data_IF_194218703840
#
_entry.id   IF_194218703840
#
_cell.length_a   1.000
_cell.length_b   1.000
_cell.length_c   1.000
_cell.angle_alpha   90.00
_cell.angle_beta   90.00
_cell.angle_gamma   90.00
#
_symmetry.space_group_name_H-M   'P 1'
#
loop_
_entity.id
_entity.type
_entity.pdbx_description
1 polymer ?
#
# COMPACT_ATOMS: atom_id res chain seq x y z
N UNK A 1 51.32 1.56 -4.93
CA UNK A 1 50.43 1.28 -5.15
C UNK A 1 49.33 0.52 -4.77
N UNK A 2 49.22 -1.04 -4.43
CA UNK A 2 48.26 -1.24 -3.85
C UNK A 2 47.57 -0.94 -2.55
N UNK A 3 48.17 -0.20 -2.00
CA UNK A 3 47.23 0.50 -0.49
C UNK A 3 46.11 1.89 -1.13
N UNK A 4 47.18 2.68 -1.74
CA UNK A 4 46.25 3.80 -2.63
C UNK A 4 44.18 2.80 -2.94
N UNK A 5 45.00 1.95 -3.66
CA UNK A 5 43.71 1.47 -4.62
C UNK A 5 42.42 0.55 -3.38
N UNK A 6 43.17 0.03 -2.17
CA UNK A 6 42.27 0.01 -1.10
C UNK A 6 41.90 1.00 -0.38
N UNK A 7 42.40 1.83 -0.34
CA UNK A 7 42.31 3.30 0.64
C UNK A 7 40.69 3.54 -0.27
N UNK A 8 41.04 3.72 -1.44
CA UNK A 8 39.86 4.77 -2.49
C UNK A 8 38.82 3.96 -2.39
N UNK A 9 39.10 2.06 -2.25
CA UNK A 9 37.70 1.08 -2.58
C UNK A 9 36.89 1.71 -1.58
N UNK A 10 37.70 1.46 0.02
CA UNK A 10 36.86 1.72 1.43
C UNK A 10 36.44 3.30 1.54
N UNK A 11 37.13 4.13 0.84
CA UNK A 11 36.32 5.57 0.81
C UNK A 11 35.41 5.55 -0.41
N UNK A 12 35.03 5.22 -1.67
CA UNK A 12 33.85 4.73 -2.61
C UNK A 12 32.92 4.01 -1.01
N UNK A 13 32.96 2.87 -1.12
CA UNK A 13 32.38 1.94 -0.15
C UNK A 13 31.65 2.75 0.79
N UNK A 14 32.32 3.48 1.54
CA UNK A 14 31.93 4.27 2.71
C UNK A 14 30.94 5.76 2.45
N UNK A 15 31.28 6.16 1.27
CA UNK A 15 30.31 6.89 0.90
C UNK A 15 29.24 6.46 -0.09
N UNK A 16 29.07 5.32 -0.64
CA UNK A 16 28.17 4.41 -0.77
C UNK A 16 27.05 4.01 -0.05
N UNK A 17 27.39 3.61 1.32
CA UNK A 17 27.13 3.13 2.38
C UNK A 17 26.15 4.63 3.31
N UNK A 18 26.85 5.94 3.15
CA UNK A 18 26.31 6.80 4.00
C UNK A 18 25.28 7.65 2.97
N UNK A 19 24.94 7.92 1.84
CA UNK A 19 23.98 8.16 0.96
C UNK A 19 22.86 6.77 1.38
N UNK A 20 23.70 5.66 1.50
CA UNK A 20 22.44 4.42 1.14
C UNK A 20 21.89 4.32 2.97
N UNK A 21 22.41 4.89 3.70
CA UNK A 21 21.61 5.01 5.02
C UNK A 21 21.03 6.22 4.91
N UNK A 22 21.22 7.38 5.13
CA UNK A 22 20.24 8.55 4.24
C UNK A 22 18.92 8.37 3.21
N UNK A 23 19.16 7.68 2.58
CA UNK A 23 17.80 7.69 1.61
C UNK A 23 17.39 6.32 2.32
N UNK A 24 17.48 5.06 3.63
CA UNK A 24 16.66 4.98 3.95
C UNK A 24 16.00 5.41 5.06
N UNK A 25 16.63 6.22 5.62
CA UNK A 25 15.95 7.03 7.23
C UNK A 25 15.23 7.68 6.02
N UNK A 26 15.59 8.09 4.91
CA UNK A 26 14.39 9.10 4.19
C UNK A 26 13.07 8.17 4.48
N UNK A 27 12.80 7.13 3.87
CA UNK A 27 11.78 5.85 3.38
C UNK A 27 11.53 5.25 4.83
N UNK A 28 12.44 5.27 5.80
CA UNK A 28 11.85 5.01 7.24
C UNK A 28 10.68 6.21 7.87
N UNK A 29 11.34 7.72 7.36
CA UNK A 29 10.89 8.77 7.76
C UNK A 29 9.40 9.13 7.37
N UNK A 30 9.14 8.54 6.03
CA UNK A 30 7.79 8.70 5.32
C UNK A 30 7.02 7.64 5.47
N UNK A 31 7.32 6.39 5.71
CA UNK A 31 6.44 5.33 5.98
C UNK A 31 6.54 5.52 7.66
N UNK A 32 6.55 6.23 8.33
CA UNK A 32 6.44 6.57 9.78
C UNK A 32 5.11 7.54 9.48
N UNK A 33 5.58 8.29 9.26
CA UNK A 33 4.58 9.75 9.10
C UNK A 33 2.91 9.11 7.87
N UNK A 34 3.11 7.98 7.23
CA UNK A 34 1.91 7.70 6.45
C UNK A 34 1.19 6.30 7.71
N UNK A 35 1.82 6.11 7.95
CA UNK A 35 1.37 5.01 9.50
C UNK A 35 0.31 5.86 10.69
N UNK A 36 1.19 7.09 10.47
CA UNK A 36 0.12 8.27 11.41
C UNK A 36 -0.86 8.58 10.61
N UNK A 37 -0.90 9.04 9.44
CA UNK A 37 -2.21 9.44 8.68
C UNK A 37 -2.98 8.53 8.76
N UNK A 38 -2.61 7.10 8.65
CA UNK A 38 -3.80 6.01 8.69
C UNK A 38 -4.15 5.92 9.94
N UNK A 39 -3.68 5.82 10.73
CA UNK A 39 -4.27 6.08 12.05
C UNK A 39 -5.44 7.34 12.29
N UNK A 40 -4.92 8.56 11.67
CA UNK A 40 -5.79 9.97 11.48
C UNK A 40 -6.90 9.41 10.69
N UNK A 41 -6.65 8.70 9.80
CA UNK A 41 -7.74 8.18 8.70
C UNK A 41 -8.63 6.96 8.94
N UNK A 42 -8.32 6.39 9.44
CA UNK A 42 -9.28 5.72 10.36
C UNK A 42 -9.98 6.35 11.47
N UNK A 43 -9.66 7.15 12.49
CA UNK A 43 -10.35 7.90 13.51
C UNK A 43 -11.54 8.49 12.57
N UNK A 44 -10.93 9.28 11.34
CA UNK A 44 -12.45 9.90 11.12
C UNK A 44 -13.12 8.95 10.09
N UNK A 45 -12.63 7.81 9.42
CA UNK A 45 -13.36 6.70 8.81
C UNK A 45 -14.76 6.32 9.90
N UNK A 46 -14.44 6.16 11.01
CA UNK A 46 -14.93 5.31 12.20
C UNK A 46 -15.93 6.81 12.39
N UNK A 47 -15.55 7.99 12.45
CA UNK A 47 -16.37 8.80 12.79
C UNK A 47 -17.45 9.75 11.81
N UNK A 48 -16.88 8.77 10.57
CA UNK A 48 -18.11 8.97 9.56
C UNK A 48 -18.99 8.25 9.84
N UNK A 49 -18.90 6.63 10.06
CA UNK A 49 -19.38 5.38 9.78
C UNK A 49 -20.46 5.62 10.89
N UNK A 50 -19.77 6.18 12.43
CA UNK A 50 -21.01 6.83 13.40
C UNK A 50 -22.20 7.72 12.94
N UNK A 51 -21.68 8.68 12.30
CA UNK A 51 -22.58 9.86 11.68
C UNK A 51 -23.57 8.87 10.98
N UNK A 52 -23.26 8.34 10.13
CA UNK A 52 -24.15 7.41 9.28
C UNK A 52 -24.97 6.55 9.90
N UNK A 53 -24.54 6.09 11.20
CA UNK A 53 -24.89 5.01 11.87
C UNK A 53 -26.71 5.76 12.46
N UNK A 54 -26.13 7.09 13.29
CA UNK A 54 -27.26 7.99 14.27
C UNK A 54 -28.10 8.57 12.58
N UNK A 55 -27.96 8.78 11.50
CA UNK A 55 -28.49 8.98 10.47
C UNK A 55 -29.53 8.33 9.98
N UNK A 56 -29.09 6.50 10.07
CA UNK A 56 -29.78 5.36 9.85
C UNK A 56 -31.05 5.08 11.25
N UNK A 57 -30.50 5.28 12.42
CA UNK A 57 -31.31 5.68 13.34
C UNK A 57 -32.42 6.28 13.62
N UNK A 58 -32.43 7.75 13.08
CA UNK A 58 -33.22 8.98 12.82
C UNK A 58 -33.90 9.05 11.72
N UNK A 59 -33.74 8.18 10.40
CA UNK A 59 -33.85 8.35 9.37
C UNK A 59 -33.61 7.47 8.62
N UNK A 60 -34.13 6.16 8.91
CA UNK A 60 -33.85 4.70 8.28
C UNK A 60 -34.56 4.95 6.87
N UNK A 61 -35.26 5.29 5.96
CA UNK A 61 -36.23 5.08 5.01
C UNK A 61 -34.90 5.91 4.17
N UNK A 62 -33.91 6.50 4.50
CA UNK A 62 -33.40 7.17 3.89
C UNK A 62 -31.53 6.33 4.02
N UNK A 63 -31.01 6.44 5.24
CA UNK A 63 -29.69 5.84 5.76
C UNK A 63 -29.44 4.31 5.80
N UNK A 64 -30.98 3.73 6.08
CA UNK A 64 -30.43 2.09 6.33
C UNK A 64 -29.57 1.59 5.25
N UNK A 65 -30.10 1.80 3.65
CA UNK A 65 -29.16 1.29 2.66
C UNK A 65 -27.54 1.59 3.26
N UNK A 66 -27.32 2.88 3.14
CA UNK A 66 -26.29 3.60 3.14
C UNK A 66 -25.58 3.26 4.17
N UNK A 67 -25.79 2.87 5.34
CA UNK A 67 -25.31 2.26 6.43
C UNK A 67 -24.88 1.03 6.27
N UNK A 68 -25.49 -0.16 5.35
CA UNK A 68 -25.00 -1.12 5.27
C UNK A 68 -24.17 -1.47 4.32
N UNK A 69 -23.91 -0.10 3.16
CA UNK A 69 -22.95 0.62 2.26
C UNK A 69 -21.45 0.11 2.84
N UNK A 70 -22.17 1.59 4.08
CA UNK A 70 -20.68 1.73 4.57
C UNK A 70 -20.10 0.69 5.32
N UNK A 71 -20.59 -0.18 6.24
CA UNK A 71 -20.05 -0.94 6.91
C UNK A 71 -19.62 -2.16 5.69
N UNK A 72 -20.01 -2.67 5.01
CA UNK A 72 -19.27 -3.51 3.91
C UNK A 72 -17.73 -3.04 3.25
N UNK A 73 -18.34 -2.21 2.86
CA UNK A 73 -17.21 -1.05 2.30
C UNK A 73 -16.27 -1.44 3.55
N UNK A 74 -16.48 -0.89 4.91
CA UNK A 74 -15.65 -0.89 5.55
C UNK A 74 -14.73 -2.63 5.84
N UNK A 75 -15.69 -3.03 5.76
CA UNK A 75 -14.84 -4.53 6.03
C UNK A 75 -13.77 -5.20 4.56
N UNK A 76 -14.41 -4.34 3.44
CA UNK A 76 -13.14 -4.81 2.76
C UNK A 76 -12.27 -4.02 2.56
N UNK A 77 -12.35 -2.71 3.10
CA UNK A 77 -11.24 -1.98 3.34
C UNK A 77 -10.45 -2.54 4.64
N UNK A 78 -10.64 -3.37 5.77
CA UNK A 78 -10.28 -3.84 6.62
C UNK A 78 -9.54 -5.08 6.30
N UNK A 79 -10.05 -6.05 5.40
CA UNK A 79 -9.38 -7.34 4.97
C UNK A 79 -8.71 -6.74 3.90
N UNK A 80 -8.15 -5.70 3.33
CA UNK A 80 -6.92 -5.46 2.81
C UNK A 80 -5.92 -5.02 3.69
N UNK A 81 -6.41 -3.97 4.59
CA UNK A 81 -5.47 -3.80 5.06
C UNK A 81 -4.95 -5.08 6.16
N UNK A 82 -5.38 -6.12 6.61
CA UNK A 82 -4.90 -6.99 7.01
C UNK A 82 -3.70 -8.06 5.93
N UNK A 83 -4.08 -8.06 5.23
CA UNK A 83 -3.39 -8.98 4.04
C UNK A 83 -2.55 -8.04 3.63
N UNK A 84 -2.24 -6.89 3.54
CA UNK A 84 -0.79 -5.96 3.41
C UNK A 84 -0.08 -6.01 4.70
N UNK A 85 -0.74 -5.68 5.81
CA UNK A 85 -0.07 -6.18 7.35
C UNK A 85 0.55 -7.61 7.41
N UNK A 86 0.02 -8.87 6.59
CA UNK A 86 0.29 -9.55 6.68
C UNK A 86 2.04 -9.92 6.06
N UNK A 87 1.84 -9.32 4.52
CA UNK A 87 2.53 -9.13 4.01
C UNK A 87 4.01 -8.42 4.22
N UNK A 88 4.08 -7.03 4.74
CA UNK A 88 4.85 -6.78 5.53
C UNK A 88 5.46 -7.37 7.05
N UNK A 89 4.79 -8.34 7.48
CA UNK A 89 5.45 -8.89 8.61
C UNK A 89 6.40 -10.41 7.84
N UNK A 90 5.77 -10.91 6.91
CA UNK A 90 6.49 -11.38 5.98
C UNK A 90 7.78 -10.78 5.39
N UNK A 91 7.59 -9.82 5.14
CA UNK A 91 9.00 -8.91 4.42
C UNK A 91 10.08 -8.92 5.73
N UNK A 92 9.48 -8.54 7.05
CA UNK A 92 9.93 -8.56 8.40
C UNK A 92 10.57 -9.64 8.41
N UNK A 93 10.19 -10.81 8.42
CA UNK A 93 10.39 -12.32 8.11
C UNK A 93 11.65 -12.93 7.32
N UNK A 94 11.88 -12.22 6.56
CA UNK A 94 12.24 -12.69 5.74
C UNK A 94 13.88 -11.81 5.75
N UNK A 95 13.84 -10.69 6.09
CA UNK A 95 15.37 -9.81 6.04
C UNK A 95 15.94 -9.63 7.82
N UNK A 96 14.91 -10.49 8.91
CA UNK A 96 15.00 -10.35 9.88
C UNK A 96 15.28 -9.40 10.78
N UNK A 97 15.66 -8.85 12.22
CA UNK A 97 15.11 -8.16 13.55
C UNK A 97 14.93 -6.85 12.37
N UNK A 98 14.01 -5.75 12.47
CA UNK A 98 13.86 -4.68 12.44
C UNK A 98 14.78 -3.39 12.72
N UNK A 99 15.40 -3.64 13.60
CA UNK A 99 16.55 -2.43 13.83
C UNK A 99 17.56 -2.87 13.23
N UNK A 100 18.07 -3.45 12.42
CA UNK A 100 18.66 -3.71 11.62
C UNK A 100 18.82 -3.25 9.67
N UNK A 101 19.31 -1.48 9.77
CA UNK A 101 18.81 -0.78 8.87
C UNK A 101 19.92 -0.74 7.54
N UNK A 102 20.71 -1.87 7.87
CA UNK A 102 21.82 -2.57 6.56
C UNK A 102 20.77 -3.73 5.40
N UNK A 103 19.72 -4.40 6.87
CA UNK A 103 19.12 -5.29 5.85
C UNK A 103 18.01 -4.53 5.18
N UNK A 104 17.30 -3.81 5.51
CA UNK A 104 16.19 -2.35 4.96
C UNK A 104 16.66 -2.55 3.67
N UNK A 105 17.87 -2.21 3.17
CA UNK A 105 18.95 -2.30 2.13
C UNK A 105 18.36 -3.40 0.94
N UNK A 106 18.10 -4.67 1.60
CA UNK A 106 18.33 -5.63 0.61
C UNK A 106 17.14 -5.65 -0.12
N UNK A 107 17.34 -6.32 -1.13
CA UNK A 107 16.10 -6.72 -2.21
C UNK A 107 15.14 -7.67 -1.71
N UNK A 108 13.97 -7.52 -2.10
CA UNK A 108 13.18 -8.81 -1.68
C UNK A 108 12.78 -9.85 -3.14
N UNK A 109 14.27 -9.68 -4.18
CA UNK A 109 13.61 -10.50 -5.52
C UNK A 109 13.48 -12.21 -4.59
N UNK A 110 14.08 -12.30 -3.81
CA UNK A 110 13.84 -14.17 -3.59
C UNK A 110 12.86 -14.45 -2.69
N UNK A 111 12.39 -13.26 -2.19
CA UNK A 111 10.86 -13.42 -1.44
C UNK A 111 9.67 -13.34 -2.52
N UNK A 112 9.54 -12.36 -3.43
CA UNK A 112 8.60 -12.46 -4.22
C UNK A 112 8.36 -12.99 -5.55
N UNK A 113 10.16 -13.32 -6.24
CA UNK A 113 9.46 -13.86 -7.38
C UNK A 113 10.60 -15.64 -6.75
N UNK A 114 10.32 -16.66 -7.96
CA UNK A 114 11.01 -17.57 -8.22
C UNK A 114 11.86 -17.30 -8.97
N UNK A 115 12.93 -18.63 -9.18
CA UNK A 115 13.53 -18.61 -10.24
C UNK A 115 13.80 -18.26 -11.60
N UNK A 116 12.66 -18.51 -11.97
CA UNK A 116 12.36 -18.40 -13.29
C UNK A 116 11.36 -16.84 -13.87
N UNK A 117 11.83 -15.83 -12.91
CA UNK A 117 11.19 -14.30 -12.66
C UNK A 117 9.55 -14.67 -12.28
N UNK A 118 9.37 -15.52 -12.29
CA UNK A 118 7.61 -15.41 -12.23
C UNK A 118 7.29 -14.91 -10.87
N UNK A 119 6.13 -14.70 -10.10
CA UNK A 119 5.38 -14.21 -9.06
C UNK A 119 5.71 -15.62 -8.04
N UNK A 120 6.35 -15.35 -7.04
CA UNK A 120 6.37 -16.28 -5.51
C UNK A 120 5.18 -16.35 -4.70
N UNK A 121 4.66 -17.09 -3.92
CA UNK A 121 3.54 -17.14 -2.79
C UNK A 121 3.29 -15.76 -2.39
N UNK A 122 4.55 -14.80 -2.00
CA UNK A 122 4.27 -13.55 -0.78
C UNK A 122 4.13 -12.76 -2.56
N UNK A 123 4.67 -12.70 -3.51
CA UNK A 123 4.30 -12.11 -4.45
C UNK A 123 2.58 -11.76 -5.27
N UNK A 124 2.03 -13.05 -5.15
CA UNK A 124 0.97 -13.48 -5.51
C UNK A 124 0.37 -12.96 -4.81
N UNK A 125 0.07 -13.25 -3.50
CA UNK A 125 -0.52 -11.94 -2.41
C UNK A 125 -0.88 -10.73 -2.34
N UNK A 126 0.13 -9.90 -2.66
CA UNK A 126 0.30 -8.59 -3.44
C UNK A 126 -0.65 -8.49 -4.13
N UNK A 127 -0.43 -9.43 -5.33
CA UNK A 127 -1.42 -9.28 -6.26
C UNK A 127 -2.98 -9.51 -6.88
N UNK A 128 -2.76 -10.17 -5.90
CA UNK A 128 -4.81 -11.30 -5.14
C UNK A 128 -5.06 -9.72 -4.61
N UNK A 129 -4.55 -9.27 -3.18
CA UNK A 129 -5.07 -8.39 -2.27
C UNK A 129 -5.46 -7.23 -3.09
N UNK A 130 -4.93 -6.86 -4.00
CA UNK A 130 -4.75 -5.38 -4.94
C UNK A 130 -6.48 -5.69 -5.85
N UNK A 131 -5.93 -7.00 -6.70
CA UNK A 131 -6.75 -7.27 -7.92
C UNK A 131 -8.26 -7.87 -7.01
N UNK A 132 -8.21 -8.41 -5.64
CA UNK A 132 -9.78 -8.51 -4.89
C UNK A 132 -10.24 -7.31 -4.59
N UNK A 133 -9.41 -6.89 -3.76
CA UNK A 133 -10.17 -5.07 -3.39
C UNK A 133 -10.61 -4.18 -4.51
N UNK A 134 -10.11 -4.07 -5.72
CA UNK A 134 -10.40 -3.23 -6.65
C UNK A 134 -11.98 -4.17 -7.09
N UNK A 135 -11.80 -5.31 -7.66
CA UNK A 135 -12.93 -6.40 -8.16
C UNK A 135 -14.45 -6.21 -7.27
N UNK A 136 -14.19 -6.13 -6.11
CA UNK A 136 -15.38 -6.92 -4.77
C UNK A 136 -15.65 -5.06 -4.59
N UNK A 137 -15.02 -4.22 -4.81
CA UNK A 137 -15.19 -2.98 -4.40
C UNK A 137 -15.96 -1.60 -5.95
N UNK A 138 -15.25 -1.99 -6.67
CA UNK A 138 -15.77 -1.34 -7.94
C UNK A 138 -17.15 -0.98 -8.14
N UNK A 139 -17.82 -1.91 -8.14
CA UNK A 139 -19.69 -1.81 -8.08
C UNK A 139 -20.22 -0.91 -7.03
N UNK A 140 -19.61 -1.01 -5.54
CA UNK A 140 -20.05 0.22 -4.55
C UNK A 140 -19.85 1.70 -5.37
N UNK A 141 -18.87 1.87 -5.39
CA UNK A 141 -18.04 3.02 -6.30
C UNK A 141 -18.44 3.37 -7.34
N UNK A 142 -18.98 3.55 -8.19
CA UNK A 142 -19.92 3.61 -9.31
C UNK A 142 -20.41 4.65 -9.58
N UNK A 143 -21.01 5.44 -8.28
CA UNK A 143 -21.53 6.46 -8.30
C UNK A 143 -21.26 7.77 -7.70
N UNK A 144 -19.71 7.05 -6.88
CA UNK A 144 -18.94 8.16 -6.45
C UNK A 144 -17.83 8.28 -6.56
N UNK A 145 -17.53 9.46 -7.82
CA UNK A 145 -16.86 9.80 -8.76
C UNK A 145 -15.38 10.09 -8.14
N UNK A 146 -15.42 10.69 -6.73
CA UNK A 146 -14.24 11.23 -5.96
C UNK A 146 -13.06 9.85 -5.37
N UNK A 147 -14.52 8.75 -5.39
CA UNK A 147 -13.43 8.01 -4.28
C UNK A 147 -13.17 6.80 -5.61
N UNK A 148 -14.08 6.57 -6.63
CA UNK A 148 -13.62 5.63 -7.77
C UNK A 148 -12.46 6.41 -8.16
N UNK A 149 -11.99 7.25 -8.33
CA UNK A 149 -10.79 8.23 -9.22
C UNK A 149 -9.39 8.06 -8.23
N UNK A 150 -9.65 7.84 -7.06
CA UNK A 150 -8.64 6.92 -6.32
C UNK A 150 -8.65 5.39 -6.09
N UNK A 151 -9.41 4.50 -6.39
CA UNK A 151 -9.64 3.50 -6.50
C UNK A 151 -8.84 3.07 -7.77
N UNK A 152 -9.08 3.73 -8.85
CA UNK A 152 -8.78 3.64 -10.46
C UNK A 152 -6.72 3.48 -10.22
N UNK A 153 -6.83 4.49 -9.69
CA UNK A 153 -5.70 5.64 -9.96
C UNK A 153 -4.28 4.59 -8.74
N UNK A 154 -4.75 3.61 -7.77
CA UNK A 154 -3.75 3.40 -7.17
C UNK A 154 -4.20 1.58 -6.98
N UNK A 155 -5.47 1.28 -7.17
CA UNK A 155 -5.33 -0.49 -7.06
C UNK A 155 -5.84 -1.21 -8.54
N UNK A 156 -5.42 -0.98 -9.62
CA UNK A 156 -5.28 -1.28 -10.80
C UNK A 156 -4.25 -2.33 -11.02
N UNK A 157 -4.23 -3.24 -11.64
CA UNK A 157 -2.93 -3.96 -11.57
C UNK A 157 -2.88 -4.08 -13.11
N UNK A 158 -1.91 -3.28 -13.86
CA UNK A 158 -1.35 -3.33 -14.68
C UNK A 158 -0.61 -3.86 -15.49
N UNK A 159 0.16 -4.05 -16.52
CA UNK A 159 1.68 -4.27 -17.24
C UNK A 159 1.60 -2.81 -17.62
N UNK A 160 2.46 -2.28 -17.77
CA UNK A 160 3.26 -0.87 -17.90
C UNK A 160 4.58 -1.45 -18.78
N UNK A 161 4.04 -0.24 -20.07
CA UNK A 161 5.59 -0.10 -20.51
C UNK A 161 6.57 0.70 -20.60
N UNK A 162 8.02 0.02 -20.00
CA UNK A 162 8.87 0.66 -20.25
C UNK A 162 9.70 1.42 -21.27
N UNK A 163 10.45 1.99 -20.86
CA UNK A 163 11.26 2.95 -22.26
C UNK A 163 11.71 2.40 -22.93
N UNK A 164 11.85 1.27 -23.30
CA UNK A 164 11.90 0.06 -24.54
C UNK A 164 10.75 -0.34 -25.31
N UNK A 165 9.40 0.30 -24.93
CA UNK A 165 8.24 -0.23 -25.59
C UNK A 165 7.78 -2.11 -25.21
N UNK A 166 8.57 -2.74 -23.50
CA UNK A 166 8.33 -4.07 -23.65
C UNK A 166 7.14 -3.83 -22.18
N UNK A 167 6.27 -4.80 -22.25
CA UNK A 167 5.26 -4.84 -21.38
C UNK A 167 6.60 -5.42 -20.15
N UNK A 168 5.90 -5.03 -18.77
CA UNK A 168 6.42 -5.26 -17.65
C UNK A 168 5.06 -5.58 -16.53
N UNK A 169 5.06 -6.33 -15.64
CA UNK A 169 4.01 -6.73 -14.94
C UNK A 169 3.95 -5.82 -13.75
N UNK A 170 2.96 -5.58 -12.82
CA UNK A 170 2.79 -4.55 -11.81
C UNK A 170 4.03 -5.12 -10.87
N UNK A 171 3.85 -6.27 -11.07
CA UNK A 171 5.03 -6.74 -9.55
C UNK A 171 6.83 -6.53 -10.23
N UNK A 172 6.75 -6.43 -11.44
CA UNK A 172 8.15 -6.37 -11.36
C UNK A 172 8.33 -4.97 -11.90
N UNK A 173 7.16 -3.97 -11.91
CA UNK A 173 7.76 -2.39 -11.88
C UNK A 173 7.86 -1.95 -10.88
N UNK A 174 7.04 -2.38 -9.71
CA UNK A 174 6.81 -1.76 -8.47
C UNK A 174 7.68 -2.27 -7.29
N UNK A 175 8.23 -3.59 -7.32
CA UNK A 175 9.09 -4.44 -6.32
C UNK A 175 10.54 -5.00 -7.05
N UNK A 176 10.28 -5.57 -8.19
CA UNK A 176 11.55 -5.72 -8.79
C UNK A 176 13.27 -5.31 -8.49
N UNK A 177 13.82 -5.41 -7.72
CA UNK A 177 15.51 -4.84 -7.32
C UNK A 177 15.29 -3.68 -6.37
N UNK A 178 13.64 -3.68 -6.37
CA UNK A 178 13.58 -2.55 -5.00
C UNK A 178 14.47 -2.69 -4.05
N UNK A 179 14.57 -1.88 -2.51
CA UNK A 179 14.95 -2.51 -1.35
C UNK A 179 13.62 -2.70 -0.86
N UNK A 180 14.35 -3.71 0.62
CA UNK A 180 12.63 -3.93 1.27
C UNK A 180 12.09 -2.57 2.01
N UNK A 181 13.28 -1.79 2.55
CA UNK A 181 12.28 -0.28 3.32
C UNK A 181 10.98 0.35 1.96
N UNK A 182 11.62 0.58 0.69
CA UNK A 182 10.87 1.02 -0.39
C UNK A 182 9.46 -0.03 -0.67
N UNK A 183 10.08 -0.97 -0.55
CA UNK A 183 8.80 -1.85 -0.48
C UNK A 183 8.00 -2.17 0.37
N UNK A 184 8.46 -1.67 1.81
CA UNK A 184 7.43 -1.51 2.54
C UNK A 184 6.60 -0.20 2.87
N UNK A 185 6.86 0.60 2.26
CA UNK A 185 6.69 1.91 2.09
C UNK A 185 5.66 2.34 0.76
N UNK A 186 5.87 1.64 0.04
CA UNK A 186 4.61 1.43 -1.06
C UNK A 186 3.63 0.83 -0.28
N UNK A 187 3.81 -0.43 0.39
CA UNK A 187 2.54 -1.08 0.54
C UNK A 187 1.84 -0.20 1.81
N UNK A 188 2.66 0.64 2.51
CA UNK A 188 2.28 1.20 3.88
C UNK A 188 1.31 2.19 3.24
N UNK A 189 1.49 2.83 1.60
CA UNK A 189 1.16 3.86 1.23
C UNK A 189 0.11 3.32 0.57
N UNK A 190 -0.40 2.17 -0.38
CA UNK A 190 -1.19 1.13 -0.22
C UNK A 190 -2.44 1.15 0.85
N UNK A 191 -2.42 1.17 1.91
CA UNK A 191 -3.01 0.81 3.04
C UNK A 191 -3.48 3.00 3.07
N UNK A 192 -3.07 3.58 3.23
CA UNK A 192 -3.44 4.54 2.78
C UNK A 192 -4.31 5.09 2.18
N UNK A 193 -3.92 4.93 0.56
CA UNK A 193 -4.89 5.28 -0.47
C UNK A 193 -6.12 4.31 -0.54
N UNK A 194 -6.16 3.04 0.31
CA UNK A 194 -7.37 2.54 0.88
C UNK A 194 -8.34 3.02 2.05
N UNK A 195 -7.64 3.68 2.83
CA UNK A 195 -8.24 4.22 3.96
C UNK A 195 -8.94 6.17 3.10
N UNK A 196 -8.22 6.43 1.94
CA UNK A 196 -8.47 7.36 1.47
C UNK A 196 -9.67 7.46 0.90
N UNK A 197 -9.71 6.03 0.16
CA UNK A 197 -11.00 5.70 -0.56
C UNK A 197 -12.02 5.74 0.23
N UNK A 198 -12.09 4.99 1.16
CA UNK A 198 -13.21 4.83 2.65
C UNK A 198 -13.54 6.04 2.77
N UNK A 199 -12.54 7.45 3.27
CA UNK A 199 -13.12 8.18 3.67
C UNK A 199 -13.75 9.00 2.62
N UNK A 200 -13.49 8.96 1.56
CA UNK A 200 -14.38 10.18 0.42
C UNK A 200 -15.59 9.19 0.03
N UNK A 201 -15.71 8.14 0.06
CA UNK A 201 -17.08 7.48 -0.07
C UNK A 201 -17.75 7.47 0.89
N UNK A 202 -17.22 7.73 2.23
CA UNK A 202 -18.12 7.49 3.50
C UNK A 202 -18.90 9.37 3.35
N UNK A 203 -17.79 10.21 2.77
CA UNK A 203 -18.48 11.30 2.66
C UNK A 203 -19.35 11.77 1.89
N UNK A 204 -18.98 10.96 0.08
CA UNK A 204 -20.19 11.30 -0.71
C UNK A 204 -21.60 10.64 -0.45
N UNK A 205 -21.32 9.46 0.50
CA UNK A 205 -22.56 8.71 1.23
C UNK A 205 -23.53 9.52 1.53
N UNK A 206 -22.84 10.45 2.77
CA UNK A 206 -23.56 11.09 3.11
C UNK A 206 -23.83 12.36 2.98
N UNK A 207 -23.28 13.26 1.85
CA UNK A 207 -23.53 13.91 1.09
C UNK A 207 -24.43 13.94 0.41
N UNK A 208 -24.66 12.34 -0.99
CA UNK A 208 -25.82 12.05 -1.54
C UNK A 208 -26.66 10.74 -1.19
N UNK A 209 -27.83 11.02 -0.39
CA UNK A 209 -28.42 9.69 0.34
C UNK A 209 -29.24 8.95 -0.50
N UNK A 210 -29.00 9.15 -1.73
CA UNK A 210 -30.17 8.64 -2.89
C UNK A 210 -29.60 7.73 -4.10
N UNK A 211 -28.48 7.40 -3.54
CA UNK A 211 -27.61 6.45 -4.25
C UNK A 211 -27.22 5.55 -3.61
#
# INVERSE_FOLDING_TARGET
MKNIIITLIISISLISCKNNKEVLESFSTVTENQLLDNDTLTASNLSLMSQIENKAMTQPDKYAQIYSQSLEFHDKVSTLDNQLKEIITSIHDHIGETTDYSKMGDNLDNLLFNQDGTPAATGEKIIQALTDFNTTTQDQLFFYPKAEKIMKEHFTVETVQNREGKEITYLDYHFKGYPAIASIAKITTLQNDALQTENQFLRELIENPEH
#
